data_IF_577522219389
#
_entry.id   IF_577522219389
#
_cell.length_a   1.000
_cell.length_b   1.000
_cell.length_c   1.000
_cell.angle_alpha   90.00
_cell.angle_beta   90.00
_cell.angle_gamma   90.00
#
_symmetry.space_group_name_H-M   'P 1'
#
loop_
_entity.id
_entity.type
_entity.pdbx_description
1 polymer ?
#
# COMPACT_ATOMS: atom_id res chain seq x y z
N UNK A 1 6.05 -45.19 22.76
CA UNK A 1 7.08 -44.46 22.58
C UNK A 1 6.45 -43.05 22.21
N UNK A 2 6.69 -41.89 22.90
CA UNK A 2 6.17 -40.70 22.36
C UNK A 2 5.63 -40.19 20.94
N UNK A 3 4.37 -39.45 20.91
CA UNK A 3 4.17 -39.42 19.57
C UNK A 3 5.77 -38.34 18.64
N UNK A 4 6.27 -37.41 19.47
CA UNK A 4 6.72 -36.58 18.91
C UNK A 4 8.12 -36.99 18.84
N UNK A 5 8.37 -37.94 19.01
CA UNK A 5 9.82 -38.73 18.32
C UNK A 5 9.46 -39.39 16.89
N UNK A 6 8.24 -39.90 16.82
CA UNK A 6 7.93 -40.18 15.78
C UNK A 6 8.15 -39.02 14.64
N UNK A 7 7.64 -38.22 15.36
CA UNK A 7 7.37 -36.79 13.95
C UNK A 7 8.77 -36.52 13.88
N UNK A 8 9.40 -35.80 14.69
CA UNK A 8 10.78 -35.56 14.58
C UNK A 8 11.56 -36.60 13.60
N UNK A 9 11.55 -37.77 13.71
CA UNK A 9 12.00 -38.67 12.79
C UNK A 9 11.34 -38.39 11.40
N UNK A 10 9.91 -38.56 11.36
CA UNK A 10 9.50 -37.90 10.01
C UNK A 10 9.88 -36.37 9.36
N UNK A 11 10.08 -35.41 9.83
CA UNK A 11 10.33 -34.18 10.01
C UNK A 11 11.74 -34.12 9.45
N UNK A 12 12.72 -35.15 10.40
CA UNK A 12 14.35 -35.35 9.53
C UNK A 12 14.62 -35.91 8.47
N UNK A 13 13.55 -36.85 8.08
CA UNK A 13 13.64 -37.54 7.08
C UNK A 13 12.71 -37.75 5.57
N UNK A 14 11.93 -36.70 5.58
CA UNK A 14 10.71 -36.63 4.95
C UNK A 14 10.84 -35.30 4.75
N UNK A 15 11.96 -34.38 3.97
CA UNK A 15 11.60 -33.03 4.20
C UNK A 15 10.78 -31.95 3.33
N UNK A 16 9.83 -32.77 2.76
CA UNK A 16 9.10 -32.20 1.24
C UNK A 16 7.63 -31.66 1.66
N UNK A 17 7.16 -31.73 2.91
CA UNK A 17 5.95 -31.33 3.47
C UNK A 17 6.32 -30.80 4.72
N UNK A 18 7.20 -30.08 5.22
CA UNK A 18 7.67 -29.30 6.24
C UNK A 18 7.94 -27.50 5.86
N UNK A 19 6.52 -26.54 6.23
CA UNK A 19 6.80 -25.21 6.61
C UNK A 19 8.15 -25.05 7.80
N UNK A 20 8.50 -24.07 7.18
CA UNK A 20 9.65 -22.86 8.79
C UNK A 20 8.56 -22.79 10.55
N UNK A 21 7.20 -22.86 10.02
CA UNK A 21 6.58 -22.99 10.94
C UNK A 21 6.37 -24.23 11.53
N UNK A 22 5.42 -25.03 11.15
CA UNK A 22 5.38 -26.36 11.28
C UNK A 22 6.91 -26.92 12.42
N UNK A 23 8.30 -26.56 11.70
CA UNK A 23 9.25 -27.35 12.59
C UNK A 23 9.30 -26.70 13.50
N UNK A 24 9.79 -25.05 13.32
CA UNK A 24 9.05 -24.26 15.37
C UNK A 24 8.46 -24.65 15.80
N UNK A 25 7.36 -25.37 15.23
CA UNK A 25 6.28 -26.10 16.76
C UNK A 25 6.45 -27.19 17.03
N UNK A 26 6.97 -28.34 15.97
CA UNK A 26 7.90 -29.57 16.35
C UNK A 26 9.44 -29.34 17.23
N UNK A 27 10.11 -28.37 17.20
CA UNK A 27 11.04 -28.14 18.15
C UNK A 27 10.47 -27.41 19.47
N UNK A 28 9.37 -26.59 19.81
CA UNK A 28 9.10 -26.38 20.86
C UNK A 28 8.56 -27.46 21.53
N UNK A 29 8.12 -28.44 21.17
CA UNK A 29 7.54 -29.29 22.07
C UNK A 29 8.56 -30.71 22.14
N UNK A 30 9.23 -30.38 21.06
CA UNK A 30 10.91 -31.07 21.70
C UNK A 30 11.07 -31.11 22.62
N UNK A 31 11.69 -29.47 22.78
CA UNK A 31 12.07 -28.67 24.07
C UNK A 31 11.39 -28.70 25.16
N UNK A 32 9.83 -28.68 25.12
CA UNK A 32 8.99 -29.43 26.20
C UNK A 32 9.39 -30.64 26.81
N UNK A 33 9.30 -31.55 25.79
CA UNK A 33 9.16 -32.76 26.30
C UNK A 33 10.49 -33.08 26.59
N UNK A 34 11.57 -32.69 26.32
CA UNK A 34 12.90 -32.65 27.43
C UNK A 34 12.93 -32.13 28.50
N UNK A 35 12.42 -30.89 28.38
CA UNK A 35 12.59 -30.34 29.99
C UNK A 35 11.94 -31.62 30.84
N UNK A 36 10.20 -32.26 30.51
CA UNK A 36 9.26 -32.81 30.99
C UNK A 36 10.92 -33.90 31.97
N UNK A 37 11.24 -34.29 30.51
CA UNK A 37 12.18 -36.06 31.04
C UNK A 37 13.25 -35.59 31.82
N UNK A 38 13.68 -34.26 31.96
CA UNK A 38 14.66 -34.16 32.81
C UNK A 38 14.38 -33.87 34.24
N UNK A 39 13.00 -33.43 34.19
CA UNK A 39 12.54 -33.38 35.80
C UNK A 39 12.84 -34.41 36.09
N UNK A 40 11.57 -35.50 35.41
CA UNK A 40 11.19 -36.45 36.04
C UNK A 40 12.82 -37.74 36.26
N UNK A 41 13.62 -37.61 35.40
CA UNK A 41 15.34 -38.39 35.43
C UNK A 41 15.77 -38.08 36.99
N UNK A 42 15.29 -36.84 36.83
CA UNK A 42 15.78 -35.68 38.62
C UNK A 42 14.85 -36.64 39.39
N UNK A 43 13.67 -36.78 39.81
CA UNK A 43 12.85 -37.33 40.92
C UNK A 43 13.69 -38.59 40.75
N UNK A 44 13.58 -39.07 39.36
CA UNK A 44 13.83 -41.16 39.86
C UNK A 44 15.39 -41.12 40.67
N UNK A 45 16.26 -40.24 40.50
CA UNK A 45 17.70 -40.27 40.75
C UNK A 45 17.29 -39.99 42.65
N UNK A 46 16.41 -39.01 42.75
CA UNK A 46 16.23 -38.84 43.92
C UNK A 46 15.63 -40.04 45.06
N UNK A 47 14.65 -41.01 44.30
CA UNK A 47 14.27 -42.72 44.83
C UNK A 47 15.03 -42.60 44.87
N UNK A 48 16.58 -43.16 44.47
CA UNK A 48 17.10 -44.47 44.12
C UNK A 48 18.37 -43.77 45.08
N UNK A 49 17.98 -42.58 45.64
CA UNK A 49 18.97 -42.32 46.63
C UNK A 49 18.34 -42.37 47.89
N UNK A 50 16.88 -42.79 48.40
CA UNK A 50 16.15 -42.69 49.32
C UNK A 50 16.45 -44.00 49.97
N UNK A 51 16.78 -44.53 50.91
CA UNK A 51 17.65 -44.99 51.94
C UNK A 51 16.09 -46.16 52.86
N UNK A 52 14.79 -45.05 52.72
CA UNK A 52 13.74 -45.88 53.24
C UNK A 52 13.05 -46.34 52.43
N UNK A 53 13.24 -46.41 50.80
CA UNK A 53 12.50 -46.87 49.77
C UNK A 53 12.73 -48.89 49.79
N UNK A 54 11.66 -48.90 49.15
CA UNK A 54 11.50 -50.59 48.83
C UNK A 54 12.04 -51.02 47.59
N UNK A 55 12.91 -52.30 47.42
CA UNK A 55 13.47 -52.78 46.34
C UNK A 55 12.42 -52.77 45.57
N UNK A 56 10.98 -52.73 45.98
CA UNK A 56 10.76 -53.20 43.93
C UNK A 56 10.30 -51.40 43.82
N UNK A 57 10.62 -50.48 44.58
CA UNK A 57 10.42 -49.35 43.82
C UNK A 57 11.75 -48.70 43.56
N UNK A 58 12.93 -49.51 44.40
CA UNK A 58 14.12 -48.74 43.66
C UNK A 58 14.48 -49.35 42.11
N UNK A 59 13.69 -50.61 41.96
CA UNK A 59 13.90 -51.53 40.38
C UNK A 59 12.95 -50.39 39.07
N UNK A 60 11.74 -49.83 40.12
CA UNK A 60 10.48 -49.67 39.41
C UNK A 60 11.28 -48.23 38.62
N UNK A 61 11.99 -47.45 39.55
CA UNK A 61 12.77 -46.01 39.84
C UNK A 61 13.76 -46.24 38.14
N UNK A 62 14.57 -46.80 38.92
CA UNK A 62 15.55 -47.52 37.55
C UNK A 62 15.47 -48.02 36.53
N UNK A 63 14.10 -48.67 36.35
CA UNK A 63 13.45 -49.08 34.76
C UNK A 63 13.10 -47.48 34.21
N UNK A 64 12.22 -47.22 34.94
CA UNK A 64 12.14 -45.29 34.55
C UNK A 64 13.07 -44.29 33.99
N UNK A 65 13.30 -44.74 34.96
CA UNK A 65 14.98 -43.74 34.52
C UNK A 65 15.89 -43.60 33.55
N UNK A 66 16.01 -45.14 33.53
CA UNK A 66 16.77 -45.92 32.13
C UNK A 66 16.05 -45.35 30.88
N UNK A 67 14.63 -45.48 30.57
CA UNK A 67 13.59 -45.48 29.98
C UNK A 67 13.51 -43.55 29.57
N UNK A 68 13.84 -42.69 30.49
CA UNK A 68 13.34 -41.48 30.34
C UNK A 68 15.07 -41.08 29.61
N UNK A 69 16.45 -41.56 30.20
CA UNK A 69 17.54 -41.24 29.93
C UNK A 69 17.73 -40.88 28.61
N UNK A 70 17.23 -42.24 27.57
CA UNK A 70 17.28 -42.67 26.23
C UNK A 70 16.58 -41.58 25.65
N UNK A 71 15.57 -41.75 25.76
CA UNK A 71 14.88 -40.59 25.53
C UNK A 71 14.72 -39.15 25.03
N UNK A 72 15.53 -38.61 26.58
CA UNK A 72 16.04 -37.02 26.65
C UNK A 72 17.72 -37.30 25.64
N UNK A 73 18.31 -38.21 25.79
CA UNK A 73 19.56 -38.24 24.55
C UNK A 73 19.27 -38.40 23.35
N UNK A 74 18.15 -39.13 23.13
CA UNK A 74 17.42 -38.76 21.30
C UNK A 74 16.74 -37.40 21.16
N UNK A 75 16.29 -36.85 22.15
CA UNK A 75 15.94 -35.28 22.00
C UNK A 75 16.86 -33.96 21.70
N UNK A 76 18.15 -34.31 22.76
CA UNK A 76 19.17 -33.37 22.96
C UNK A 76 19.95 -33.60 21.66
N UNK A 77 19.86 -35.03 20.95
CA UNK A 77 20.27 -34.65 19.58
C UNK A 77 19.67 -34.14 18.46
N UNK A 78 18.41 -34.52 18.78
CA UNK A 78 17.38 -34.45 17.35
C UNK A 78 16.77 -32.60 17.16
N UNK A 79 16.72 -31.85 18.70
CA UNK A 79 16.90 -30.73 18.55
C UNK A 79 17.79 -29.42 18.09
N UNK A 80 19.14 -29.70 17.65
CA UNK A 80 19.55 -29.02 16.78
C UNK A 80 19.29 -29.56 15.37
N UNK A 81 19.60 -30.31 15.09
CA UNK A 81 19.23 -31.00 13.61
C UNK A 81 17.70 -30.38 13.04
N UNK A 82 17.15 -30.06 14.19
CA UNK A 82 15.42 -28.95 13.70
C UNK A 82 15.98 -28.12 13.55
N UNK A 83 16.81 -27.33 14.04
CA UNK A 83 17.24 -25.77 14.37
C UNK A 83 17.70 -26.01 12.49
N UNK A 84 18.63 -26.42 12.37
CA UNK A 84 19.29 -26.80 11.11
C UNK A 84 18.47 -26.71 10.04
N UNK A 85 17.63 -27.94 10.04
CA UNK A 85 16.78 -27.92 9.07
C UNK A 85 15.64 -27.12 9.03
N UNK A 86 14.90 -26.35 10.06
CA UNK A 86 13.98 -24.76 10.35
C UNK A 86 15.01 -23.15 9.03
N UNK A 87 15.74 -23.74 9.73
CA UNK A 87 16.86 -22.31 9.06
C UNK A 87 16.69 -22.48 7.11
N UNK A 88 17.12 -23.87 7.08
CA UNK A 88 17.37 -24.39 5.75
C UNK A 88 15.99 -23.72 4.95
N UNK A 89 14.65 -24.27 5.56
CA UNK A 89 13.28 -24.01 5.07
C UNK A 89 13.07 -22.94 4.89
N UNK A 90 13.54 -21.88 6.16
CA UNK A 90 12.85 -20.83 6.19
C UNK A 90 13.98 -19.70 4.90
N UNK A 91 15.04 -19.92 4.96
CA UNK A 91 16.10 -19.35 3.49
C UNK A 91 15.00 -20.18 2.28
N UNK A 92 14.84 -21.28 2.18
CA UNK A 92 14.20 -21.50 0.81
C UNK A 92 12.90 -21.10 0.36
N UNK A 93 11.69 -20.40 1.73
CA UNK A 93 10.87 -19.84 1.71
C UNK A 93 10.70 -18.87 1.37
N UNK A 94 11.75 -17.43 1.61
CA UNK A 94 11.92 -16.35 1.72
C UNK A 94 12.37 -16.17 -0.01
N UNK A 95 13.64 -17.63 -0.44
CA UNK A 95 13.71 -17.05 -1.94
C UNK A 95 13.06 -17.15 -2.79
N UNK A 96 11.51 -18.40 -2.93
CA UNK A 96 10.64 -18.31 -3.47
C UNK A 96 9.66 -17.48 -3.18
N UNK A 97 9.53 -16.83 -1.92
CA UNK A 97 8.53 -15.45 -2.49
C UNK A 97 9.45 -14.35 -2.68
N UNK A 98 10.90 -14.03 -2.36
CA UNK A 98 11.50 -12.81 -3.65
C UNK A 98 11.06 -13.46 -4.77
N UNK A 99 11.40 -14.51 -5.34
CA UNK A 99 11.24 -14.82 -7.00
C UNK A 99 9.40 -14.43 -7.80
N UNK A 100 8.52 -15.12 -6.45
CA UNK A 100 7.32 -14.97 -6.89
C UNK A 100 7.17 -13.35 -6.81
N UNK A 101 7.90 -12.50 -6.20
CA UNK A 101 7.65 -11.19 -5.72
C UNK A 101 8.12 -10.22 -7.55
N UNK A 102 9.37 -10.77 -7.80
CA UNK A 102 9.75 -10.35 -8.50
C UNK A 102 9.18 -10.87 -10.12
N UNK A 103 8.75 -11.60 -10.44
CA UNK A 103 7.98 -12.33 -11.45
C UNK A 103 7.02 -11.45 -11.57
N UNK A 104 6.41 -10.90 -10.65
CA UNK A 104 4.66 -10.41 -10.62
C UNK A 104 5.00 -8.60 -10.87
N UNK A 105 6.21 -8.14 -10.57
CA UNK A 105 6.87 -6.87 -10.25
C UNK A 105 7.01 -6.52 -12.11
N UNK A 106 7.84 -8.05 -12.83
CA UNK A 106 8.43 -7.87 -14.10
C UNK A 106 7.21 -7.66 -15.16
N UNK A 107 6.01 -8.54 -14.76
CA UNK A 107 4.55 -8.70 -15.77
C UNK A 107 3.94 -7.38 -15.36
N UNK A 108 4.15 -6.99 -14.13
CA UNK A 108 3.35 -5.76 -13.51
C UNK A 108 3.80 -4.23 -15.13
N UNK A 109 5.17 -4.19 -14.77
CA UNK A 109 6.25 -3.46 -15.75
C UNK A 109 5.91 -3.25 -17.34
N UNK A 110 5.42 -4.91 -17.56
CA UNK A 110 5.51 -4.80 -19.29
C UNK A 110 4.31 -4.46 -19.64
N UNK A 111 3.24 -4.37 -18.56
CA UNK A 111 1.91 -4.36 -18.65
C UNK A 111 1.86 -2.75 -18.65
N UNK A 112 2.76 -2.11 -18.29
CA UNK A 112 2.31 -0.26 -17.91
C UNK A 112 3.06 -0.25 -18.98
N UNK A 113 4.31 -0.64 -19.24
CA UNK A 113 5.02 -0.72 -20.22
C UNK A 113 4.66 -0.20 -21.70
N UNK A 114 3.63 -1.33 -21.68
CA UNK A 114 2.87 -1.51 -23.47
C UNK A 114 1.47 -0.32 -23.19
N UNK A 115 1.01 -0.19 -21.76
CA UNK A 115 -0.33 1.05 -22.02
C UNK A 115 0.99 2.52 -21.84
N UNK A 116 1.99 2.31 -21.75
CA UNK A 116 2.56 3.99 -21.93
C UNK A 116 2.99 3.74 -23.30
N UNK A 117 3.22 3.10 -23.89
CA UNK A 117 3.98 3.07 -25.11
C UNK A 117 2.30 3.14 -26.14
N UNK A 118 1.09 2.69 -25.52
CA UNK A 118 0.21 2.88 -26.70
C UNK A 118 -0.69 4.28 -26.39
N UNK A 119 -0.12 4.66 -25.24
CA UNK A 119 -1.06 6.37 -24.80
C UNK A 119 0.52 7.41 -25.60
N UNK A 120 1.54 7.04 -25.65
CA UNK A 120 2.37 7.83 -25.91
C UNK A 120 2.13 7.60 -28.10
N UNK A 121 1.88 6.94 -28.31
CA UNK A 121 1.42 6.77 -29.98
C UNK A 121 0.40 7.60 -30.51
N UNK A 122 -0.51 7.53 -29.28
CA UNK A 122 -1.97 8.32 -29.80
C UNK A 122 -1.47 10.05 -29.16
N UNK A 123 -0.90 9.95 -28.57
CA UNK A 123 -0.22 11.77 -28.47
C UNK A 123 -0.34 12.70 -29.57
N UNK A 124 -0.08 12.08 -30.84
CA UNK A 124 0.33 12.86 -31.86
C UNK A 124 -1.28 13.17 -32.27
N UNK A 125 -2.28 12.62 -32.36
CA UNK A 125 -3.35 12.46 -32.31
C UNK A 125 -4.16 13.48 -32.06
N UNK A 126 -3.81 13.21 -30.30
CA UNK A 126 -4.40 14.11 -29.55
C UNK A 126 -4.13 15.74 -29.49
N UNK A 127 -2.51 15.83 -30.08
CA UNK A 127 -1.77 17.21 -30.39
C UNK A 127 -2.62 17.62 -31.35
N UNK A 128 -3.20 17.08 -32.52
CA UNK A 128 -4.19 17.10 -33.91
C UNK A 128 -5.57 17.69 -33.14
N UNK A 129 -5.72 17.04 -32.32
CA UNK A 129 -6.98 17.63 -31.82
C UNK A 129 -7.24 18.45 -30.75
N UNK A 130 -6.49 19.02 -30.11
CA UNK A 130 -6.55 20.48 -29.92
C UNK A 130 -5.95 21.63 -30.60
N UNK A 131 -4.60 21.46 -31.68
CA UNK A 131 -5.11 22.44 -32.86
C UNK A 131 -6.28 22.43 -33.33
N UNK A 132 -7.10 21.87 -33.75
CA UNK A 132 -8.14 22.07 -34.50
C UNK A 132 -9.56 22.68 -34.15
N UNK A 133 -9.36 21.65 -32.17
CA UNK A 133 -9.95 22.88 -31.08
C UNK A 133 -9.79 24.66 -30.72
N UNK A 134 -8.67 24.95 -30.91
CA UNK A 134 -8.00 25.92 -30.97
C UNK A 134 -8.47 26.54 -32.22
N UNK A 135 -8.42 26.21 -33.64
CA UNK A 135 -9.03 26.84 -34.61
C UNK A 135 -10.24 27.01 -34.83
N UNK A 136 -11.05 25.97 -34.66
CA UNK A 136 -12.58 26.45 -34.24
C UNK A 136 -13.24 27.33 -33.06
N UNK A 137 -12.49 27.27 -32.15
CA UNK A 137 -12.97 28.15 -31.08
C UNK A 137 -12.47 29.70 -31.75
N UNK A 138 -11.48 30.39 -32.73
CA UNK A 138 -11.27 31.41 -33.03
C UNK A 138 -11.82 31.60 -34.50
N UNK A 139 -12.84 30.54 -34.80
CA UNK A 139 -13.45 30.42 -35.81
C UNK A 139 -14.85 31.13 -35.24
N UNK A 140 -15.33 29.46 -34.39
CA UNK A 140 -16.70 30.26 -33.46
C UNK A 140 -16.49 32.04 -32.80
N UNK A 141 -15.43 32.44 -32.51
CA UNK A 141 -15.76 33.55 -32.22
C UNK A 141 -16.45 34.85 -32.61
N UNK A 142 -16.33 34.56 -34.30
CA UNK A 142 -16.45 35.78 -34.82
C UNK A 142 -18.27 35.58 -34.79
N UNK A 143 -18.73 34.04 -34.53
CA UNK A 143 -20.07 34.23 -34.32
C UNK A 143 -20.57 34.30 -32.74
N UNK A 144 -19.99 34.37 -32.35
CA UNK A 144 -19.93 34.37 -30.59
C UNK A 144 -20.14 35.90 -29.98
N UNK A 145 -19.07 37.33 -31.14
CA UNK A 145 -19.08 37.96 -30.38
C UNK A 145 -19.97 39.06 -31.52
N UNK A 146 -20.81 40.08 -30.18
CA UNK A 146 -21.64 40.78 -30.39
C UNK A 146 -21.01 42.33 -30.84
N UNK A 147 -21.27 42.86 -31.98
CA UNK A 147 -20.66 44.19 -32.54
C UNK A 147 -21.13 45.25 -31.71
N UNK A 148 -20.51 45.73 -31.42
CA UNK A 148 -19.86 46.80 -30.07
C UNK A 148 -21.53 47.88 -30.75
N UNK A 149 -21.91 48.60 -29.98
CA UNK A 149 -23.04 49.72 -30.74
C UNK A 149 -22.35 50.84 -31.13
N UNK A 150 -23.11 50.81 -32.37
CA UNK A 150 -22.68 52.07 -33.31
C UNK A 150 -21.52 51.91 -33.77
N UNK A 151 -20.86 50.64 -33.92
CA UNK A 151 -19.79 50.18 -35.27
C UNK A 151 -20.61 50.49 -36.59
N UNK A 152 -20.05 51.18 -37.51
CA UNK A 152 -20.45 50.80 -38.83
C UNK A 152 -20.24 49.38 -39.87
N UNK A 153 -21.11 48.65 -39.66
CA UNK A 153 -21.11 47.51 -40.21
C UNK A 153 -21.52 47.50 -41.81
N UNK A 154 -20.54 46.56 -42.43
CA UNK A 154 -20.94 46.07 -43.76
C UNK A 154 -22.75 45.39 -43.80
N UNK A 155 -23.39 46.35 -44.54
CA UNK A 155 -24.68 45.43 -44.66
C UNK A 155 -24.52 43.91 -45.39
N UNK A 156 -23.32 43.91 -46.09
CA UNK A 156 -22.66 42.39 -46.61
C UNK A 156 -22.36 41.60 -45.67
N UNK A 157 -21.74 42.23 -44.68
CA UNK A 157 -20.90 41.12 -43.73
C UNK A 157 -22.75 40.55 -42.54
N UNK A 158 -22.74 39.16 -43.16
CA UNK A 158 -23.34 38.62 -42.11
C UNK A 158 -23.55 38.51 -40.57
N UNK A 159 -24.39 39.71 -40.26
CA UNK A 159 -23.85 39.66 -38.69
C UNK A 159 -24.89 39.00 -37.58
N UNK A 160 -24.52 37.70 -37.38
CA UNK A 160 -24.43 37.59 -35.96
C UNK A 160 -25.66 37.86 -35.12
N UNK A 161 -26.84 38.11 -35.46
CA UNK A 161 -28.09 37.64 -34.54
C UNK A 161 -28.84 36.26 -34.64
N UNK A 162 -28.43 35.37 -35.85
CA UNK A 162 -29.45 34.38 -36.13
C UNK A 162 -28.91 32.95 -35.49
N UNK A 163 -27.58 33.16 -35.72
CA UNK A 163 -27.06 31.81 -35.12
C UNK A 163 -26.87 31.36 -33.73
N UNK A 164 -27.41 29.78 -33.30
CA UNK A 164 -27.24 29.92 -31.92
C UNK A 164 -25.91 29.95 -31.25
N UNK A 165 -25.11 30.08 -30.11
CA UNK A 165 -23.99 30.36 -29.71
C UNK A 165 -23.68 28.85 -29.52
N UNK A 166 -21.96 28.80 -30.05
CA UNK A 166 -21.23 27.91 -30.09
C UNK A 166 -20.61 27.61 -28.82
N UNK A 167 -20.96 26.82 -27.94
CA UNK A 167 -20.03 26.68 -27.10
C UNK A 167 -18.48 26.00 -27.28
N UNK A 168 -17.74 26.11 -26.82
CA UNK A 168 -16.43 25.55 -26.70
C UNK A 168 -16.18 24.54 -26.70
N UNK A 169 -15.55 23.57 -27.53
CA UNK A 169 -15.40 22.09 -27.40
C UNK A 169 -14.60 22.09 -26.28
N UNK A 170 -14.01 22.26 -25.92
CA UNK A 170 -12.65 21.80 -25.28
C UNK A 170 -12.67 23.34 -24.05
N UNK A 171 -12.32 23.41 -22.21
CA UNK A 171 -12.41 24.35 -21.49
C UNK A 171 -11.01 24.61 -21.82
N UNK A 172 -11.40 26.38 -21.85
CA UNK A 172 -9.97 27.22 -21.55
C UNK A 172 -8.67 26.84 -20.49
N UNK A 173 -8.69 26.09 -19.68
CA UNK A 173 -7.88 25.52 -19.06
C UNK A 173 -7.44 24.58 -19.62
N UNK A 174 -7.67 23.80 -20.12
CA UNK A 174 -6.78 22.65 -20.81
C UNK A 174 -6.19 23.14 -22.24
N UNK A 175 -7.16 24.15 -22.99
CA UNK A 175 -6.33 24.57 -24.16
C UNK A 175 -4.61 25.24 -23.50
N UNK A 176 -5.27 26.28 -22.36
CA UNK A 176 -3.99 27.00 -22.12
C UNK A 176 -3.08 26.61 -21.40
N UNK A 177 -3.30 25.41 -20.24
CA UNK A 177 -2.20 25.04 -19.68
C UNK A 177 -1.49 23.60 -19.88
N UNK A 178 -1.90 22.74 -21.20
CA UNK A 178 -0.93 21.78 -21.77
C UNK A 178 -0.68 22.20 -21.90
N UNK A 179 0.90 21.54 -22.10
CA UNK A 179 1.48 21.63 -23.12
C UNK A 179 2.11 19.55 -23.51
N UNK A 180 2.01 19.43 -24.86
CA UNK A 180 2.12 17.84 -25.02
C UNK A 180 3.87 17.98 -25.74
N UNK A 181 4.54 16.66 -25.23
CA UNK A 181 5.82 16.70 -25.49
C UNK A 181 5.79 15.36 -26.25
N UNK A 182 6.52 15.26 -27.38
CA UNK A 182 6.45 13.84 -27.92
C UNK A 182 7.92 13.30 -26.82
N UNK A 183 7.86 12.02 -27.30
CA UNK A 183 9.44 10.78 -26.53
C UNK A 183 10.80 11.67 -26.65
N UNK A 184 11.06 12.25 -28.00
CA UNK A 184 12.39 12.86 -28.74
C UNK A 184 12.18 14.26 -27.99
N UNK A 185 11.49 14.77 -27.02
CA UNK A 185 11.44 15.86 -26.94
C UNK A 185 11.32 16.78 -27.89
N UNK A 186 10.34 16.65 -28.97
CA UNK A 186 9.64 17.74 -29.78
C UNK A 186 8.27 18.20 -28.91
N UNK A 187 7.70 19.39 -29.05
CA UNK A 187 6.60 19.91 -28.81
C UNK A 187 5.12 19.64 -29.64
N UNK A 188 4.95 18.87 -29.52
CA UNK A 188 3.42 18.32 -29.90
C UNK A 188 2.45 19.53 -30.28
N UNK A 189 2.19 20.05 -28.99
CA UNK A 189 1.52 20.97 -28.76
C UNK A 189 1.64 22.35 -27.46
N UNK A 190 1.36 23.28 -28.10
CA UNK A 190 1.79 24.67 -26.93
C UNK A 190 0.60 25.72 -27.56
N UNK A 191 0.42 26.27 -26.72
CA UNK A 191 -0.49 27.28 -26.12
C UNK A 191 0.55 28.69 -27.11
N UNK A 192 -0.82 29.28 -28.09
CA UNK A 192 0.29 30.52 -28.60
C UNK A 192 0.47 31.83 -27.83
N UNK A 193 -0.17 31.83 -26.32
CA UNK A 193 0.40 33.39 -25.77
C UNK A 193 0.98 32.62 -24.35
N UNK A 194 2.40 32.30 -25.08
CA UNK A 194 3.10 32.00 -24.11
C UNK A 194 3.85 33.19 -23.31
N UNK A 195 3.15 33.48 -22.01
CA UNK A 195 3.47 34.22 -21.14
C UNK A 195 4.31 33.24 -20.08
N UNK A 196 5.58 33.15 -19.16
CA UNK A 196 6.14 32.66 -18.21
C UNK A 196 5.45 33.16 -17.26
N UNK A 197 4.54 33.80 -17.34
CA UNK A 197 3.98 33.80 -15.81
C UNK A 197 4.20 33.36 -14.56
N UNK A 198 5.86 33.16 -13.78
CA UNK A 198 4.93 32.68 -12.58
C UNK A 198 4.09 32.74 -11.88
N UNK A 199 3.37 31.90 -11.26
CA UNK A 199 2.27 32.01 -10.77
C UNK A 199 1.88 32.92 -10.03
N UNK A 200 1.16 34.06 -10.36
CA UNK A 200 0.23 34.88 -10.03
C UNK A 200 -0.59 34.07 -8.44
N UNK A 201 -0.22 34.43 -7.06
CA UNK A 201 -0.51 33.35 -5.74
C UNK A 201 -2.00 33.46 -6.32
N UNK A 202 -2.44 32.15 -5.91
CA UNK A 202 -3.38 32.15 -5.83
C UNK A 202 -4.66 33.41 -5.35
N UNK A 203 -5.19 34.23 -6.27
CA UNK A 203 -6.09 34.53 -5.60
C UNK A 203 -7.45 33.45 -5.63
N UNK A 204 -8.29 33.68 -4.12
CA UNK A 204 -9.12 32.19 -3.41
C UNK A 204 -9.90 32.60 -4.12
N UNK A 205 -10.32 31.93 -5.42
CA UNK A 205 -11.41 31.64 -5.42
C UNK A 205 -12.24 30.84 -4.94
N UNK A 206 -13.43 31.68 -4.30
CA UNK A 206 -14.86 31.54 -3.89
C UNK A 206 -15.21 30.39 -4.98
N UNK A 207 -15.22 29.20 -4.72
CA UNK A 207 -16.24 28.27 -5.56
C UNK A 207 -17.58 28.42 -4.80
N UNK A 208 -18.39 29.05 -5.00
CA UNK A 208 -19.77 29.20 -4.46
C UNK A 208 -20.59 27.74 -4.92
N UNK A 209 -20.76 26.83 -4.23
CA UNK A 209 -21.72 25.77 -4.61
C UNK A 209 -21.09 24.51 -5.67
N UNK A 210 -20.26 24.03 -5.39
CA UNK A 210 -20.04 22.53 -6.17
C UNK A 210 -21.39 21.97 -5.68
N UNK A 211 -22.00 21.27 -6.73
CA UNK A 211 -23.29 20.30 -7.23
C UNK A 211 -23.30 19.39 -5.78
N UNK A 212 -24.13 19.20 -5.43
CA UNK A 212 -24.55 18.09 -4.25
C UNK A 212 -23.57 16.72 -4.65
N UNK A 213 -23.91 16.31 -5.64
CA UNK A 213 -23.06 15.15 -5.99
C UNK A 213 -21.26 15.35 -5.88
N UNK A 214 -21.39 16.58 -6.39
CA UNK A 214 -19.68 16.95 -6.03
C UNK A 214 -18.82 16.80 -4.45
N UNK A 215 -19.95 17.18 -3.63
CA UNK A 215 -19.59 17.39 -2.34
C UNK A 215 -19.97 15.77 -1.57
N UNK A 216 -20.72 15.42 -2.52
CA UNK A 216 -20.77 13.80 -1.57
C UNK A 216 -19.36 12.81 -2.02
N UNK A 217 -19.05 13.15 -3.23
CA UNK A 217 -17.54 12.46 -4.04
C UNK A 217 -16.74 13.21 -3.01
N UNK A 218 -16.11 14.19 -2.68
CA UNK A 218 -15.13 14.81 -1.83
C UNK A 218 -15.17 14.22 -0.64
N UNK A 219 -16.64 14.18 -0.21
CA UNK A 219 -17.09 13.76 1.34
C UNK A 219 -16.37 12.11 1.51
N UNK A 220 -16.81 11.53 0.29
CA UNK A 220 -16.36 10.09 -0.24
C UNK A 220 -14.81 9.64 -0.11
N UNK A 221 -14.25 10.80 -0.45
CA UNK A 221 -12.97 10.56 -1.28
C UNK A 221 -12.30 11.11 0.28
N UNK A 222 -12.70 11.63 1.12
CA UNK A 222 -11.98 12.47 2.13
C UNK A 222 -12.36 10.96 3.16
N UNK A 223 -12.94 10.27 3.13
CA UNK A 223 -13.50 9.38 4.69
C UNK A 223 -12.76 8.42 3.58
N UNK A 224 -12.30 7.72 2.80
CA UNK A 224 -11.44 6.54 2.14
C UNK A 224 -9.73 7.18 2.57
N UNK A 225 -9.16 8.58 2.50
CA UNK A 225 -8.28 9.09 2.57
C UNK A 225 -8.10 9.14 4.33
N UNK A 226 -8.97 9.41 5.07
CA UNK A 226 -8.84 9.26 6.21
C UNK A 226 -8.71 7.41 6.72
N UNK A 227 -9.33 6.88 6.33
CA UNK A 227 -9.26 5.04 6.04
C UNK A 227 -7.79 5.18 6.55
N UNK A 228 -7.21 5.11 5.25
CA UNK A 228 -6.24 5.02 4.19
C UNK A 228 -4.52 5.53 5.35
N UNK A 229 -5.12 6.60 5.75
CA UNK A 229 -3.87 7.27 6.24
C UNK A 229 -3.82 6.46 8.09
N UNK A 230 -4.87 6.39 8.64
CA UNK A 230 -5.21 6.07 9.87
C UNK A 230 -4.89 4.75 10.27
N UNK A 231 -4.72 3.87 9.22
CA UNK A 231 -4.13 2.22 9.11
C UNK A 231 -2.73 2.21 8.83
N UNK A 232 -2.16 2.94 7.66
CA UNK A 232 -1.11 3.14 7.59
C UNK A 232 -0.25 4.18 8.91
N UNK A 233 -0.74 5.07 9.72
CA UNK A 233 0.00 5.15 10.85
C UNK A 233 -0.39 4.31 11.62
N UNK A 234 -1.29 3.30 11.69
CA UNK A 234 -1.27 2.31 13.13
C UNK A 234 -0.21 1.19 12.35
N UNK A 235 -0.25 0.93 11.18
CA UNK A 235 0.97 0.30 10.86
C UNK A 235 2.64 0.72 11.50
N UNK A 236 2.41 2.49 11.07
CA UNK A 236 3.85 2.32 11.69
C UNK A 236 3.87 2.79 13.25
N UNK A 237 3.18 3.10 13.87
CA UNK A 237 2.93 2.85 15.70
C UNK A 237 3.46 1.25 15.97
N UNK A 238 3.02 0.20 14.76
CA UNK A 238 3.23 -0.96 15.33
C UNK A 238 4.70 -1.53 15.17
N UNK A 239 5.87 -1.18 13.62
CA UNK A 239 6.34 -1.21 13.56
C UNK A 239 7.50 -0.42 14.27
N UNK A 240 7.03 0.96 15.11
CA UNK A 240 7.75 1.86 16.09
C UNK A 240 7.95 0.94 17.40
N UNK A 241 7.26 0.22 17.52
CA UNK A 241 6.81 -0.33 19.07
C UNK A 241 8.26 -1.72 18.98
N UNK A 242 7.91 -2.67 17.79
CA UNK A 242 8.35 -3.23 17.65
C UNK A 242 10.42 -3.46 17.49
N UNK A 243 10.71 -2.24 16.96
CA UNK A 243 11.61 -1.65 16.44
C UNK A 243 12.44 -0.63 17.78
N UNK A 244 11.66 -0.39 18.74
CA UNK A 244 11.71 0.46 19.61
C UNK A 244 12.56 1.69 19.75
N UNK A 245 11.70 2.15 18.39
CA UNK A 245 12.43 3.93 17.99
C UNK A 245 10.89 4.77 17.99
N UNK A 246 11.08 5.95 17.88
CA UNK A 246 10.15 6.58 17.88
C UNK A 246 9.33 6.92 16.22
N UNK A 247 8.11 6.88 16.46
CA UNK A 247 7.12 7.24 15.33
C UNK A 247 7.54 7.84 13.95
N UNK A 248 8.59 9.11 14.28
CA UNK A 248 9.49 9.67 13.45
C UNK A 248 10.45 9.37 13.03
N UNK A 249 11.44 8.82 13.71
CA UNK A 249 12.06 7.78 13.27
C UNK A 249 12.03 6.84 11.74
N UNK A 250 10.87 6.49 12.94
CA UNK A 250 10.02 5.19 11.63
C UNK A 250 9.75 6.08 10.40
N UNK A 251 9.00 6.89 10.46
CA UNK A 251 8.97 7.83 9.15
C UNK A 251 9.71 8.44 8.15
N UNK A 252 10.47 8.45 8.87
CA UNK A 252 11.91 9.21 7.78
C UNK A 252 12.94 7.68 7.26
N UNK A 253 12.85 6.73 8.42
CA UNK A 253 12.67 5.63 7.11
C UNK A 253 12.01 4.98 5.95
N UNK A 254 10.73 5.56 6.05
CA UNK A 254 10.08 5.62 5.06
C UNK A 254 9.54 6.96 4.11
N UNK A 255 10.95 7.53 4.22
CA UNK A 255 11.08 8.87 3.66
C UNK A 255 10.13 10.14 3.75
N UNK A 256 8.72 9.70 5.06
CA UNK A 256 7.79 11.06 5.07
C UNK A 256 8.57 11.91 5.95
N UNK A 257 8.89 13.05 5.63
CA UNK A 257 9.49 14.10 6.75
C UNK A 257 8.11 14.47 7.93
N UNK A 258 8.72 15.38 8.59
CA UNK A 258 7.77 15.91 10.06
C UNK A 258 6.83 16.39 9.35
N UNK A 259 6.62 17.34 8.56
CA UNK A 259 5.72 17.84 7.71
C UNK A 259 4.46 17.20 7.54
N UNK A 260 5.31 15.95 6.60
CA UNK A 260 4.14 15.25 6.31
C UNK A 260 3.43 14.48 7.25
N UNK A 261 4.18 13.87 7.95
CA UNK A 261 3.79 13.06 9.16
C UNK A 261 2.47 13.94 10.20
N UNK A 262 2.92 15.05 9.70
CA UNK A 262 1.73 16.11 10.80
C UNK A 262 0.51 15.91 10.10
N UNK A 263 0.60 16.42 8.87
CA UNK A 263 -0.44 16.41 7.84
C UNK A 263 -1.13 14.57 8.08
N UNK A 264 -0.31 14.23 7.96
CA UNK A 264 -0.69 12.01 7.90
C UNK A 264 -1.92 12.35 9.29
N UNK A 265 -0.99 13.08 10.53
CA UNK A 265 -2.15 13.13 12.07
C UNK A 265 -3.43 13.95 11.85
N UNK A 266 -3.13 15.50 11.23
CA UNK A 266 -4.85 16.01 10.78
C UNK A 266 -5.04 15.29 9.93
N UNK A 267 -5.25 14.54 9.13
CA UNK A 267 -6.30 13.78 8.06
C UNK A 267 -6.62 12.18 8.71
N UNK A 268 -5.74 12.02 9.60
CA UNK A 268 -6.42 10.37 10.42
C UNK A 268 -7.38 11.02 11.78
N UNK A 269 -7.37 12.02 12.69
CA UNK A 269 -8.14 13.07 13.07
C UNK A 269 -9.27 13.83 12.46
N UNK A 270 -9.57 13.41 11.05
CA UNK A 270 -10.64 13.35 10.53
C UNK A 270 -11.33 14.93 10.46
N UNK A 271 -10.16 16.12 10.37
CA UNK A 271 -10.62 17.10 9.90
C UNK A 271 -11.11 17.77 8.32
N UNK A 272 -10.38 17.23 7.63
CA UNK A 272 -10.90 16.89 5.91
C UNK A 272 -12.10 16.15 6.00
N UNK A 273 -12.81 15.21 6.63
CA UNK A 273 -13.96 14.88 6.56
C UNK A 273 -15.22 15.91 7.40
N UNK A 274 -14.31 17.02 8.18
CA UNK A 274 -15.50 17.67 9.27
C UNK A 274 -15.70 18.92 8.46
N UNK A 275 -14.68 19.10 7.51
CA UNK A 275 -14.62 20.57 6.64
C UNK A 275 -15.69 19.63 5.54
N UNK A 276 -16.11 18.47 4.91
CA UNK A 276 -16.67 17.97 3.60
C UNK A 276 -18.03 18.53 4.15
N UNK A 277 -18.20 17.60 5.74
CA UNK A 277 -19.50 17.04 6.12
C UNK A 277 -20.22 19.00 6.08
N UNK A 278 -19.50 19.65 6.99
CA UNK A 278 -19.73 20.81 7.07
C UNK A 278 -20.19 22.10 5.55
N UNK A 279 -19.46 21.69 4.59
CA UNK A 279 -19.87 21.69 3.32
C UNK A 279 -21.03 21.11 2.27
N UNK A 280 -20.85 20.10 2.89
CA UNK A 280 -22.49 19.07 2.58
C UNK A 280 -23.44 19.81 3.41
N UNK A 281 -23.31 19.76 4.28
CA UNK A 281 -24.77 20.35 4.83
C UNK A 281 -25.15 21.64 4.93
N UNK A 282 -24.47 22.28 4.88
CA UNK A 282 -24.39 24.38 3.94
C UNK A 282 -24.91 23.98 2.68
N UNK A 283 -24.51 23.45 1.92
CA UNK A 283 -25.52 23.03 0.41
C UNK A 283 -26.96 22.43 0.44
N UNK A 284 -26.91 21.60 1.60
CA UNK A 284 -28.27 21.01 1.60
C UNK A 284 -29.27 21.47 2.35
N UNK A 285 -28.82 22.70 2.99
CA UNK A 285 -29.67 23.64 4.29
C UNK A 285 -29.44 24.87 3.48
N UNK A 286 -29.86 25.91 2.65
CA UNK A 286 -29.50 27.09 1.95
C UNK A 286 -30.01 28.36 3.22
N UNK A 287 -30.60 27.99 3.95
CA UNK A 287 -31.50 28.99 4.95
C UNK A 287 -31.08 28.45 6.25
N UNK A 288 -30.52 29.01 6.69
CA UNK A 288 -30.33 29.29 8.57
C UNK A 288 -29.06 30.61 8.75
#
# INVERSE_FOLDING_TARGET
>A
MSNITFEIRQALTKCSSHTSESIARLIADAQGEAQRLAEAVKADKLVLGDIAATDEDHDAAQQRLNASEIVLERLSGAIPRLHELRDQITVQERDERQKARYERLVKRRNVVGKQLAEFLESLPALATALHEAVQLREEARVFNMRPTPGSPVNPMDDMVSDYPFLAPLVTDAVLKRTRLVGSDGTVLFAPADGSVSTPPAALPKRVNGGSPDALANALAHAKDMQLHISTRLSEMKRDAAVRRVSLEQVAMTQGINEARLAHFHKIAEGKMVEEAEHELSKAQNPTS
#
